data_IF_613133924574
#
_entry.id   IF_613133924574
#
_cell.length_a   1.000
_cell.length_b   1.000
_cell.length_c   1.000
_cell.angle_alpha   90.00
_cell.angle_beta   90.00
_cell.angle_gamma   90.00
#
_symmetry.space_group_name_H-M   'P 1'
#
loop_
_entity.id
_entity.type
_entity.pdbx_description
1 polymer ?
#
# COMPACT_ATOMS: atom_id res chain seq x y z
N UNK A 1 -26.16 -12.35 -12.39
CA UNK A 1 -24.75 -11.58 -12.74
C UNK A 1 -24.46 -11.09 -11.44
N UNK A 2 -23.85 -11.22 -10.68
CA UNK A 2 -23.71 -10.15 -9.88
C UNK A 2 -22.28 -9.16 -9.71
N UNK A 3 -22.87 -8.21 -9.93
CA UNK A 3 -21.65 -6.91 -9.68
C UNK A 3 -21.03 -7.28 -8.42
N UNK A 4 -20.10 -7.99 -8.96
CA UNK A 4 -18.95 -8.11 -7.52
C UNK A 4 -18.71 -6.00 -7.33
N UNK A 5 -18.76 -5.28 -6.49
CA UNK A 5 -18.35 -4.08 -5.63
C UNK A 5 -16.78 -3.78 -6.86
N UNK A 6 -17.26 -2.88 -8.37
CA UNK A 6 -15.65 -2.58 -8.78
C UNK A 6 -14.49 -1.98 -7.53
N UNK A 7 -13.84 -2.63 -6.93
CA UNK A 7 -12.62 -2.63 -6.43
C UNK A 7 -11.63 -1.23 -7.09
N UNK A 8 -11.93 -0.19 -6.46
CA UNK A 8 -11.34 1.06 -7.03
C UNK A 8 -10.10 0.89 -7.89
N UNK A 9 -9.68 0.72 -9.05
CA UNK A 9 -8.48 0.49 -9.45
C UNK A 9 -7.49 1.74 -9.07
N UNK A 10 -6.60 1.82 -8.41
CA UNK A 10 -5.52 3.05 -8.56
C UNK A 10 -4.77 3.29 -9.28
N UNK A 11 -4.11 2.89 -9.76
CA UNK A 11 -3.64 2.84 -11.21
C UNK A 11 -2.88 1.26 -11.93
N UNK A 12 -2.07 1.59 -12.50
CA UNK A 12 -1.63 0.39 -13.62
C UNK A 12 0.40 0.05 -13.29
N UNK A 13 -0.20 -1.15 -13.05
CA UNK A 13 2.12 -1.47 -13.18
C UNK A 13 2.73 -1.01 -14.31
N UNK A 14 3.57 -0.32 -14.06
CA UNK A 14 4.86 -0.09 -14.95
C UNK A 14 5.97 -0.17 -14.74
N UNK A 15 6.83 -1.04 -13.43
CA UNK A 15 7.64 -1.67 -13.18
C UNK A 15 7.29 -2.82 -12.14
N UNK A 16 7.76 -4.09 -12.19
CA UNK A 16 7.66 -5.06 -11.35
C UNK A 16 8.90 -6.14 -11.03
N UNK A 17 9.51 -6.17 -9.73
CA UNK A 17 9.73 -7.64 -9.30
C UNK A 17 9.18 -8.48 -7.88
N UNK A 18 9.73 -9.57 -7.74
CA UNK A 18 9.47 -10.21 -6.80
C UNK A 18 8.97 -9.75 -5.40
N UNK A 19 10.21 -8.39 -5.18
CA UNK A 19 10.21 -7.69 -4.00
C UNK A 19 9.33 -6.96 -3.65
N UNK A 20 8.54 -6.26 -4.69
CA UNK A 20 7.73 -5.43 -4.92
C UNK A 20 7.34 -4.41 -6.76
N UNK A 21 6.71 -3.52 -7.03
CA UNK A 21 6.30 -3.05 -7.94
C UNK A 21 5.41 -1.30 -7.66
N UNK A 22 6.07 -0.62 -9.16
CA UNK A 22 4.98 0.52 -9.30
C UNK A 22 4.17 0.70 -9.89
N UNK A 23 3.37 1.36 -9.31
CA UNK A 23 2.24 1.67 -10.64
C UNK A 23 2.07 3.12 -10.86
N UNK A 24 1.91 3.26 -11.62
CA UNK A 24 1.00 4.65 -12.28
C UNK A 24 0.01 5.25 -12.16
N UNK A 25 -0.98 5.97 -12.10
CA UNK A 25 -2.16 6.53 -11.42
C UNK A 25 -2.41 8.15 -12.16
N UNK A 26 -3.35 8.45 -12.39
CA UNK A 26 -3.83 10.15 -12.32
C UNK A 26 -3.52 11.27 -11.12
N UNK A 27 -3.56 12.18 -11.32
CA UNK A 27 -3.50 12.87 -10.45
C UNK A 27 -5.30 13.51 -9.88
N UNK A 28 -6.52 12.97 -10.70
CA UNK A 28 -7.56 12.78 -10.17
C UNK A 28 -7.88 11.61 -8.94
N UNK A 29 -6.90 11.32 -8.96
CA UNK A 29 -7.42 9.76 -8.10
C UNK A 29 -6.43 9.65 -6.94
N UNK A 30 -5.32 10.50 -6.75
CA UNK A 30 -4.43 10.53 -5.30
C UNK A 30 -5.30 10.68 -4.24
N UNK A 31 -6.72 11.02 -3.97
CA UNK A 31 -7.47 11.09 -2.74
C UNK A 31 -7.76 9.40 -1.60
N UNK A 32 -7.72 8.36 -2.89
CA UNK A 32 -7.38 6.82 -2.47
C UNK A 32 -6.58 6.12 -2.27
N UNK A 33 -5.45 5.92 -2.73
CA UNK A 33 -4.32 5.37 -2.27
C UNK A 33 -3.76 6.43 -1.13
N UNK A 34 -3.27 5.71 0.11
CA UNK A 34 -2.62 6.11 1.26
C UNK A 34 -1.41 5.00 1.38
N UNK A 35 -0.63 5.86 1.81
CA UNK A 35 0.95 5.19 2.54
C UNK A 35 0.65 3.85 3.94
N UNK A 36 1.22 3.08 3.27
CA UNK A 36 0.45 1.38 4.16
C UNK A 36 -0.60 1.11 3.59
N UNK A 37 -1.45 1.93 2.92
CA UNK A 37 -2.78 0.47 2.79
C UNK A 37 -2.32 -0.25 1.81
N UNK A 38 -3.04 -1.38 2.11
CA UNK A 38 -2.91 -3.14 1.68
C UNK A 38 -3.31 -2.74 -0.08
N UNK A 39 -2.88 -3.11 -0.84
CA UNK A 39 -3.34 -3.37 -2.75
C UNK A 39 -2.98 -4.88 -2.91
N UNK A 40 -4.00 -4.98 -4.03
CA UNK A 40 -3.91 -6.39 -5.02
C UNK A 40 -3.16 -5.55 -5.98
N UNK A 41 -3.07 -6.91 -7.04
CA UNK A 41 -3.17 -6.98 -8.57
C UNK A 41 -2.35 -8.55 -8.93
N UNK A 42 -3.53 -8.46 -9.70
CA UNK A 42 -3.68 -10.50 -10.48
C UNK A 42 -2.63 -10.13 -11.51
N UNK A 43 -2.16 -11.49 -11.14
CA UNK A 43 -1.12 -11.56 -12.55
C UNK A 43 -1.47 -11.86 -13.82
N UNK A 44 -1.31 -11.60 -14.51
CA UNK A 44 -2.27 -11.54 -16.13
C UNK A 44 -3.70 -12.15 -15.66
N UNK A 45 -4.44 -12.43 -17.13
CA UNK A 45 -5.98 -13.02 -16.89
C UNK A 45 -6.28 -14.34 -16.54
N UNK A 46 -4.99 -14.95 -16.59
CA UNK A 46 -5.22 -16.81 -16.53
C UNK A 46 -4.83 -16.95 -15.74
N UNK A 47 -4.21 -16.15 -14.18
CA UNK A 47 -3.05 -16.44 -13.24
C UNK A 47 -4.37 -16.61 -11.74
N UNK A 48 -4.33 -17.75 -10.79
CA UNK A 48 -4.89 -17.54 -9.61
C UNK A 48 -4.20 -16.99 -9.03
N UNK A 49 -3.19 -16.11 -9.41
CA UNK A 49 -2.46 -15.55 -7.76
C UNK A 49 -2.35 -14.08 -7.86
N UNK A 50 -2.83 -13.88 -6.57
CA UNK A 50 -3.12 -12.10 -6.39
C UNK A 50 -2.41 -11.82 -5.45
N UNK A 51 -1.30 -11.25 -6.24
CA UNK A 51 0.00 -10.63 -5.53
C UNK A 51 -0.54 -9.35 -3.95
N UNK A 52 -0.47 -9.32 -3.12
CA UNK A 52 -0.46 -8.40 -1.84
C UNK A 52 0.64 -7.41 -1.77
N UNK A 53 0.53 -6.11 -1.73
CA UNK A 53 1.61 -5.28 -1.07
C UNK A 53 1.30 -4.26 -0.18
N UNK A 54 2.60 -3.59 0.02
CA UNK A 54 1.49 -2.33 0.79
C UNK A 54 2.36 -1.58 0.02
N UNK A 55 1.73 0.26 -0.18
CA UNK A 55 1.82 0.96 -0.24
C UNK A 55 3.12 1.96 0.62
N UNK A 56 4.64 1.83 0.05
CA UNK A 56 5.28 2.67 0.75
C UNK A 56 6.02 4.16 0.39
N UNK A 57 5.67 4.10 -0.50
CA UNK A 57 5.68 6.06 -1.43
C UNK A 57 4.67 6.19 -2.39
N UNK A 58 4.71 7.29 -2.41
CA UNK A 58 3.68 8.57 -3.03
C UNK A 58 4.55 9.18 -3.74
N UNK A 59 5.02 9.23 -5.14
CA UNK A 59 5.68 10.80 -5.58
C UNK A 59 4.96 11.30 -6.56
N UNK A 60 5.23 11.90 -7.00
CA UNK A 60 4.54 13.33 -7.88
C UNK A 60 5.71 13.79 -9.31
N UNK A 61 5.76 13.23 -10.05
CA UNK A 61 6.91 13.67 -10.86
C UNK A 61 6.97 15.03 -11.05
N UNK A 62 8.33 16.05 -10.96
CA UNK A 62 8.29 17.15 -11.52
C UNK A 62 7.89 17.15 -12.68
N UNK A 63 7.02 18.13 -13.18
CA UNK A 63 6.32 18.55 -14.42
C UNK A 63 7.11 20.34 -14.85
N UNK A 64 8.04 20.52 -15.54
CA UNK A 64 9.13 21.36 -16.56
C UNK A 64 7.83 22.50 -16.43
N UNK A 65 6.72 22.11 -16.99
CA UNK A 65 5.71 23.09 -17.30
C UNK A 65 4.84 23.86 -15.80
N UNK A 66 4.72 22.97 -14.94
CA UNK A 66 3.90 23.40 -13.66
C UNK A 66 5.74 24.09 -13.16
N UNK A 67 6.51 23.88 -13.13
CA UNK A 67 7.64 24.72 -12.74
C UNK A 67 7.90 26.13 -13.27
N UNK A 68 7.50 25.63 -14.82
CA UNK A 68 7.40 27.38 -15.41
C UNK A 68 5.80 28.22 -15.00
N UNK A 69 4.69 27.81 -14.77
CA UNK A 69 3.70 27.99 -14.13
C UNK A 69 3.86 28.73 -13.11
N UNK A 70 4.47 28.44 -11.89
CA UNK A 70 5.13 29.22 -10.49
C UNK A 70 5.54 30.17 -10.65
N UNK A 71 6.94 29.78 -11.61
CA UNK A 71 7.93 31.21 -11.62
C UNK A 71 6.97 32.13 -12.54
N UNK A 72 6.23 31.91 -13.30
CA UNK A 72 5.25 33.15 -13.76
C UNK A 72 4.55 34.06 -12.76
N UNK A 73 4.65 33.69 -12.44
CA UNK A 73 3.68 34.57 -10.49
C UNK A 73 2.31 34.98 -11.07
N UNK A 74 1.54 34.88 -12.31
CA UNK A 74 -0.04 34.86 -12.62
C UNK A 74 -1.17 33.74 -12.82
N UNK A 75 -0.94 33.43 -12.27
CA UNK A 75 -1.58 31.93 -11.87
C UNK A 75 -3.57 32.34 -11.44
N UNK A 76 -4.37 32.59 -12.30
CA UNK A 76 -5.48 32.54 -11.37
C UNK A 76 -6.38 30.95 -11.23
N UNK A 77 -6.81 30.72 -10.01
CA UNK A 77 -7.34 29.59 -9.32
C UNK A 77 -8.32 28.66 -10.45
N UNK A 78 -8.99 29.21 -11.55
CA UNK A 78 -9.57 28.25 -12.30
C UNK A 78 -8.67 27.67 -13.09
N UNK A 79 -7.55 28.33 -13.86
CA UNK A 79 -6.15 28.04 -14.69
C UNK A 79 -5.74 26.67 -13.31
N UNK A 80 -5.07 26.43 -12.16
CA UNK A 80 -4.97 25.87 -11.11
C UNK A 80 -5.16 24.89 -11.66
N UNK A 81 -6.82 24.71 -11.51
CA UNK A 81 -7.68 23.56 -11.25
C UNK A 81 -7.69 22.70 -12.43
N UNK A 82 -7.80 23.76 -14.07
CA UNK A 82 -7.78 23.00 -15.04
C UNK A 82 -6.48 22.67 -15.27
N UNK A 83 -5.30 22.92 -14.68
CA UNK A 83 -4.40 22.06 -15.27
C UNK A 83 -3.96 20.78 -14.29
N UNK A 84 -4.62 20.77 -13.29
CA UNK A 84 -4.35 19.41 -12.12
C UNK A 84 -5.43 18.81 -12.58
N UNK A 85 -6.50 18.36 -13.58
CA UNK A 85 -7.36 17.70 -13.70
C UNK A 85 -6.96 17.35 -15.55
N UNK A 86 -6.70 18.34 -16.43
CA UNK A 86 -6.59 17.76 -17.73
C UNK A 86 -4.79 17.70 -17.85
N UNK A 87 -3.67 17.93 -17.28
CA UNK A 87 -2.65 17.29 -17.52
C UNK A 87 -2.41 15.98 -16.33
N UNK A 88 -2.30 14.96 -16.90
CA UNK A 88 -1.60 13.70 -17.01
C UNK A 88 -0.56 13.88 -16.24
N UNK A 89 0.19 14.70 -14.82
CA UNK A 89 1.10 14.40 -14.64
C UNK A 89 1.06 13.29 -13.63
N UNK A 90 2.28 12.16 -13.80
CA UNK A 90 2.14 10.28 -13.87
C UNK A 90 2.36 10.87 -12.06
N UNK A 91 1.66 10.29 -11.55
CA UNK A 91 2.17 9.84 -9.97
C UNK A 91 2.58 8.48 -10.19
N UNK A 92 3.30 7.97 -9.28
CA UNK A 92 4.22 6.79 -8.96
C UNK A 92 3.98 6.08 -7.73
N UNK A 93 2.79 5.55 -7.86
CA UNK A 93 3.09 4.30 -6.44
C UNK A 93 3.81 3.37 -6.01
N UNK A 94 4.55 3.29 -5.05
CA UNK A 94 5.40 2.22 -4.85
C UNK A 94 5.21 1.41 -3.97
N UNK A 95 5.35 0.40 -4.17
CA UNK A 95 4.41 -1.01 -3.36
C UNK A 95 5.18 -2.13 -2.59
N UNK A 96 5.91 -2.58 -1.75
CA UNK A 96 6.61 -3.32 -1.52
C UNK A 96 5.74 -5.13 -1.33
N UNK A 97 6.08 -5.84 -2.00
CA UNK A 97 5.29 -7.56 -1.68
C UNK A 97 5.08 -7.71 -0.54
N UNK A 98 4.19 -8.07 -0.07
CA UNK A 98 3.87 -8.73 0.95
C UNK A 98 3.17 -10.05 1.32
N UNK A 99 2.80 -10.38 0.37
CA UNK A 99 2.45 -12.10 -0.02
C UNK A 99 1.47 -12.39 -1.19
N UNK A 100 0.68 -13.09 -1.23
CA UNK A 100 -0.18 -13.29 -1.78
C UNK A 100 -0.86 -14.56 -1.81
N UNK A 101 -2.29 -14.39 -2.68
CA UNK A 101 -3.67 -14.48 -2.59
C UNK A 101 -3.43 -16.19 -3.63
N UNK A 102 -3.54 -17.28 -3.65
CA UNK A 102 -3.83 -18.22 -4.75
C UNK A 102 -4.68 -19.15 -4.11
N UNK A 103 -6.06 -19.48 -5.23
CA UNK A 103 -7.29 -20.55 -4.59
C UNK A 103 -7.53 -20.05 -3.27
N UNK A 104 -7.90 -18.86 -2.90
CA UNK A 104 -8.31 -18.39 -1.50
C UNK A 104 -6.98 -19.26 -0.09
N UNK A 105 -6.15 -19.59 -0.32
CA UNK A 105 -5.30 -19.58 0.50
C UNK A 105 -3.90 -18.42 0.24
N UNK A 106 -4.04 -17.59 1.53
CA UNK A 106 -2.85 -16.83 2.48
C UNK A 106 -1.42 -17.49 1.96
N UNK A 107 -0.35 -16.62 1.67
CA UNK A 107 0.61 -16.83 1.40
C UNK A 107 1.69 -15.77 1.91
N UNK A 108 2.21 -15.63 2.91
CA UNK A 108 3.16 -14.61 3.32
C UNK A 108 4.66 -14.41 3.28
N UNK A 109 4.72 -14.85 1.93
CA UNK A 109 5.95 -15.08 1.17
C UNK A 109 6.22 -14.30 0.09
N UNK A 110 7.30 -14.17 -0.29
CA UNK A 110 7.55 -13.47 -1.88
C UNK A 110 7.07 -14.22 -2.50
N UNK A 111 6.32 -13.47 -3.79
CA UNK A 111 5.33 -13.85 -4.74
C UNK A 111 5.76 -14.95 -5.75
N UNK A 112 5.91 -16.18 -6.35
CA UNK A 112 6.36 -16.85 -7.08
C UNK A 112 6.78 -16.33 -8.36
N UNK A 113 6.20 -14.65 -9.26
CA UNK A 113 6.51 -14.46 -10.05
C UNK A 113 5.81 -12.64 -10.08
N UNK A 114 6.47 -11.97 -10.42
CA UNK A 114 6.33 -10.29 -10.45
C UNK A 114 4.87 -10.37 -10.80
N UNK A 115 4.18 -9.46 -11.03
CA UNK A 115 3.02 -9.03 -11.75
C UNK A 115 3.49 -8.26 -13.27
N UNK A 116 2.70 -8.06 -14.12
CA UNK A 116 2.76 -7.91 -15.26
C UNK A 116 2.69 -6.50 -15.90
N UNK A 117 3.60 -5.81 -16.50
CA UNK A 117 3.05 -4.96 -17.09
C UNK A 117 1.85 -4.51 -17.35
N UNK A 118 1.42 -3.19 -17.07
CA UNK A 118 -0.31 -2.81 -16.89
C UNK A 118 -1.13 -3.65 -16.38
N UNK A 119 -1.02 -4.78 -15.99
CA UNK A 119 -2.06 -5.03 -14.60
C UNK A 119 -2.76 -4.17 -13.90
N UNK A 120 -3.83 -4.31 -13.68
CA UNK A 120 -4.73 -3.34 -12.62
C UNK A 120 -4.30 -3.09 -11.39
N UNK A 121 -3.97 -2.65 -10.40
CA UNK A 121 -3.62 -2.72 -9.05
C UNK A 121 -4.90 -2.15 -8.04
N UNK A 122 -5.45 -2.45 -7.61
CA UNK A 122 -6.79 -1.99 -6.52
C UNK A 122 -5.92 -1.96 -5.21
N UNK A 123 -7.05 -0.92 -4.01
CA UNK A 123 -7.13 -1.40 -2.76
C UNK A 123 -7.76 -2.32 -2.13
N UNK A 124 -7.46 -2.99 -1.62
CA UNK A 124 -7.66 -4.06 -0.83
C UNK A 124 -8.98 -3.64 0.14
N UNK A 125 -9.66 -4.29 0.13
CA UNK A 125 -11.20 -4.71 1.01
C UNK A 125 -10.95 -4.75 2.04
N UNK A 126 -11.95 -4.13 3.17
CA UNK A 126 -11.81 -4.85 4.72
C UNK A 126 -11.47 -6.42 4.40
N UNK A 127 -12.72 -7.30 3.56
CA UNK A 127 -12.39 -8.52 3.83
C UNK A 127 -11.32 -9.00 3.82
N UNK A 128 -10.70 -8.53 2.35
CA UNK A 128 -9.33 -9.04 1.74
C UNK A 128 -7.91 -8.80 2.98
N UNK A 129 -8.53 -8.05 3.12
CA UNK A 129 -7.17 -7.17 4.37
C UNK A 129 -7.39 -8.15 6.12
N UNK A 130 -8.72 -8.04 6.33
CA UNK A 130 -8.98 -8.93 7.15
C UNK A 130 -8.64 -10.18 7.42
N UNK A 131 -8.52 -11.42 5.96
CA UNK A 131 -8.33 -12.58 5.48
C UNK A 131 -6.88 -12.62 5.76
N UNK A 132 -6.08 -11.50 5.21
CA UNK A 132 -4.51 -11.62 5.03
C UNK A 132 -3.99 -11.25 6.11
N UNK A 133 -4.28 -10.37 6.88
CA UNK A 133 -4.03 -9.85 8.03
C UNK A 133 -4.10 -11.43 9.57
N UNK A 134 -4.76 -12.17 8.97
CA UNK A 134 -5.04 -13.60 9.95
C UNK A 134 -3.93 -13.86 10.96
N UNK A 135 -2.64 -14.16 10.29
CA UNK A 135 -1.23 -14.36 10.48
C UNK A 135 -0.52 -12.75 10.52
N UNK A 136 0.67 -12.53 10.98
CA UNK A 136 1.25 -11.81 11.25
C UNK A 136 2.78 -11.95 10.32
N UNK A 137 2.94 -13.08 10.14
CA UNK A 137 4.27 -13.43 8.85
C UNK A 137 4.71 -12.21 8.09
N UNK A 138 4.14 -11.45 7.55
CA UNK A 138 4.76 -10.39 6.39
C UNK A 138 5.27 -9.56 7.10
N UNK A 139 5.26 -9.36 8.49
CA UNK A 139 6.01 -8.48 9.49
C UNK A 139 7.55 -8.63 9.17
N UNK A 140 7.89 -9.66 9.40
CA UNK A 140 8.87 -10.31 8.69
C UNK A 140 9.86 -9.60 7.33
N UNK A 141 8.88 -9.73 6.42
CA UNK A 141 9.49 -9.17 4.99
C UNK A 141 9.37 -7.96 4.93
N UNK A 142 8.64 -6.92 5.47
CA UNK A 142 8.84 -5.71 5.54
C UNK A 142 10.06 -5.09 6.57
N UNK A 143 9.99 -5.56 7.92
CA UNK A 143 11.37 -5.67 8.73
C UNK A 143 12.85 -5.50 7.88
N UNK A 144 12.61 -6.44 6.72
CA UNK A 144 14.18 -7.14 5.84
C UNK A 144 13.66 -5.86 4.73
N UNK A 145 13.00 -5.16 4.34
CA UNK A 145 13.55 -4.12 3.03
C UNK A 145 14.19 -3.34 3.03
N UNK A 146 15.09 -3.24 2.67
CA UNK A 146 15.92 -2.10 2.21
C UNK A 146 15.12 -0.81 1.61
N UNK A 147 15.73 0.07 2.13
CA UNK A 147 15.30 1.96 1.33
C UNK A 147 13.94 1.92 1.35
N UNK A 148 13.03 1.75 2.87
CA UNK A 148 11.73 1.70 2.59
C UNK A 148 11.81 2.02 4.43
N UNK A 149 11.06 3.25 4.68
CA UNK A 149 10.60 3.72 6.52
C UNK A 149 9.84 2.57 6.64
N UNK A 150 10.46 1.71 7.33
CA UNK A 150 10.08 0.15 7.81
C UNK A 150 9.08 0.46 8.81
N UNK A 151 9.52 0.85 10.10
CA UNK A 151 8.83 1.37 11.36
C UNK A 151 7.42 1.93 10.75
N UNK A 152 7.48 3.16 10.40
CA UNK A 152 6.32 4.01 9.77
C UNK A 152 5.28 3.23 8.99
N UNK A 153 5.87 2.72 7.75
CA UNK A 153 5.18 1.69 7.30
C UNK A 153 4.49 0.58 8.02
N UNK A 154 5.16 -0.58 8.59
CA UNK A 154 4.48 -1.68 9.94
C UNK A 154 3.26 -0.70 10.66
N UNK A 155 3.28 0.80 11.28
CA UNK A 155 2.25 1.24 11.85
C UNK A 155 1.25 1.24 11.43
N UNK A 156 1.73 1.88 9.59
CA UNK A 156 0.51 2.70 9.20
C UNK A 156 -0.57 1.22 8.27
N UNK A 157 0.40 -0.42 8.33
CA UNK A 157 -0.64 -1.33 7.93
C UNK A 157 -1.19 -1.56 8.88
N UNK A 158 -0.42 -1.27 10.28
CA UNK A 158 -1.27 -2.31 11.13
C UNK A 158 -2.69 -1.15 11.51
N UNK A 159 -2.44 0.06 11.43
CA UNK A 159 -3.82 0.56 11.65
C UNK A 159 -4.54 0.73 10.36
N UNK A 160 -4.58 0.15 9.05
CA UNK A 160 -5.10 -0.50 8.42
C UNK A 160 -6.05 -1.66 8.38
N UNK A 161 -4.87 -2.67 8.76
CA UNK A 161 -5.40 -3.68 9.20
C UNK A 161 -6.59 -4.31 10.70
N UNK A 162 -6.30 -3.21 11.57
CA UNK A 162 -7.08 -2.72 12.69
C UNK A 162 -8.29 -1.98 12.10
N UNK A 163 -8.52 -1.25 11.58
CA UNK A 163 -9.81 -0.55 10.84
C UNK A 163 -10.58 -1.53 9.84
N UNK A 164 -9.57 -2.52 9.46
CA UNK A 164 -10.40 -3.65 8.49
C UNK A 164 -11.37 -4.73 8.73
N UNK A 165 -11.36 -4.64 10.78
CA UNK A 165 -11.71 -5.32 11.66
C UNK A 165 -13.14 -4.36 12.29
N UNK A 166 -13.77 -5.43 12.97
CA UNK A 166 -15.07 -4.82 13.68
C UNK A 166 -14.09 -3.62 14.76
N UNK A 167 -14.91 -2.97 15.82
CA UNK A 167 -14.53 -2.12 16.45
C UNK A 167 -13.83 -2.15 17.75
N UNK A 168 -14.93 -3.67 18.52
CA UNK A 168 -14.41 -4.30 19.65
C UNK A 168 -12.89 -5.07 19.57
N UNK A 169 -12.61 -5.83 18.07
CA UNK A 169 -11.64 -6.36 18.03
C UNK A 169 -10.44 -5.81 17.77
N UNK A 170 -10.42 -4.33 17.26
CA UNK A 170 -9.43 -3.70 16.60
C UNK A 170 -8.38 -3.28 17.71
N UNK A 171 -8.40 -3.58 18.87
CA UNK A 171 -7.40 -3.39 20.05
C UNK A 171 -7.08 -4.80 20.30
N UNK A 172 -7.49 -5.62 20.34
CA UNK A 172 -6.94 -6.94 20.07
C UNK A 172 -6.03 -7.37 19.61
N UNK A 173 -6.33 -7.05 18.42
CA UNK A 173 -5.25 -7.28 17.06
C UNK A 173 -4.00 -6.04 17.46
N UNK A 174 -4.01 -5.26 17.75
CA UNK A 174 -2.87 -4.13 17.92
C UNK A 174 -2.10 -4.88 18.92
N UNK A 175 -2.40 -5.37 20.16
CA UNK A 175 -2.14 -6.36 20.97
C UNK A 175 -1.50 -7.58 20.53
N UNK A 176 -1.73 -7.67 19.89
CA UNK A 176 -1.47 -9.36 18.91
C UNK A 176 -0.65 -9.27 18.25
N UNK A 177 -0.30 -7.80 17.78
CA UNK A 177 0.75 -7.61 16.50
C UNK A 177 1.99 -7.10 17.09
N UNK A 178 1.77 -6.36 18.54
CA UNK A 178 2.66 -5.88 19.39
C UNK A 178 3.38 -7.28 19.92
N UNK A 179 2.60 -8.22 20.75
CA UNK A 179 3.36 -9.44 20.91
C UNK A 179 4.18 -10.24 19.83
N UNK A 180 3.51 -9.94 18.47
CA UNK A 180 4.75 -10.33 17.05
C UNK A 180 5.71 -9.91 17.32
N UNK A 181 5.57 -8.39 17.12
CA UNK A 181 6.78 -7.66 16.76
C UNK A 181 7.87 -7.86 17.85
N UNK A 182 7.71 -8.06 19.67
CA UNK A 182 8.38 -8.13 20.18
C UNK A 182 9.27 -9.58 20.10
N UNK A 183 8.89 -10.25 19.47
CA UNK A 183 9.34 -12.05 19.23
C UNK A 183 10.24 -11.48 18.14
N UNK A 184 9.52 -10.76 16.91
CA UNK A 184 10.58 -10.70 15.93
C UNK A 184 11.84 -9.24 16.40
N UNK A 185 11.85 -8.33 17.19
CA UNK A 185 12.66 -7.51 17.38
C UNK A 185 13.13 -8.05 18.79
N UNK A 186 13.23 -8.98 19.59
CA UNK A 186 13.34 -9.53 20.67
C UNK A 186 15.12 -8.83 21.03
N UNK A 187 16.04 -8.96 19.72
CA UNK A 187 17.27 -8.66 19.74
C UNK A 187 17.57 -6.64 19.53
N UNK A 188 16.50 -6.00 19.25
CA UNK A 188 16.68 -4.42 19.03
C UNK A 188 15.68 -3.82 19.90
N UNK A 189 15.59 -3.85 21.16
CA UNK A 189 14.50 -2.99 22.21
C UNK A 189 14.09 -1.67 21.74
N UNK A 190 15.25 -0.75 21.32
CA UNK A 190 14.89 0.66 20.88
C UNK A 190 13.68 0.80 19.88
N UNK A 191 14.34 0.25 18.65
CA UNK A 191 13.35 -0.29 17.49
C UNK A 191 12.15 -0.70 17.79
N UNK A 192 11.81 -2.05 18.67
CA UNK A 192 10.76 -2.51 19.06
C UNK A 192 9.66 -1.08 20.09
N UNK A 193 10.82 -0.57 20.97
CA UNK A 193 10.29 0.49 21.65
C UNK A 193 9.11 1.52 20.96
N UNK A 194 10.10 2.28 19.51
CA UNK A 194 9.35 3.28 18.55
C UNK A 194 8.07 2.22 17.73
N UNK A 195 8.13 1.79 17.31
CA UNK A 195 7.47 1.02 16.69
C UNK A 195 5.91 0.98 17.51
N UNK A 196 6.11 0.40 18.60
CA UNK A 196 4.90 -0.02 20.05
C UNK A 196 4.30 1.27 20.09
N UNK A 197 5.06 2.96 19.94
CA UNK A 197 4.40 4.08 20.04
C UNK A 197 3.74 3.99 18.64
N UNK A 198 4.45 4.12 17.67
CA UNK A 198 3.48 4.18 16.31
C UNK A 198 2.16 3.35 16.35
N UNK A 199 2.31 2.38 16.72
CA UNK A 199 0.83 1.60 16.48
C UNK A 199 0.07 2.01 17.45
N UNK A 200 0.36 2.30 18.94
CA UNK A 200 -0.82 2.46 19.69
C UNK A 200 -1.78 3.42 19.39
N UNK A 201 -3.54 2.85 19.75
CA UNK A 201 -4.17 3.78 19.74
C UNK A 201 -3.86 5.54 19.85
N UNK A 202 -4.61 6.68 19.34
CA UNK A 202 -4.66 7.72 19.76
C UNK A 202 -5.69 7.42 20.35
N UNK A 203 -5.98 8.11 21.72
CA UNK A 203 -6.96 8.03 22.16
C UNK A 203 -7.74 9.26 22.18
#
# INVERSE_FOLDING_TARGET
MDEQPEHAIIGRVLRASTVGFVCGTRSEDIGQPSFGAFVRTRHGQMSDIDVIGLIHAISIDDDPLVRQMILANNMNQATMSDQRVNRMVPIEISVVSVGFIQYENVHQTLPPRPPLSLDPVQLCDADTVWLFTQRLDFLRLVLNTSDVPTEELLAAALRHAANARPEDERYSFLVDAGRHLAGLLSHDLPRLQHLLKLIRPVA
#
